data_IF_391531139863
#
_entry.id   IF_391531139863
#
_cell.length_a   1.000
_cell.length_b   1.000
_cell.length_c   1.000
_cell.angle_alpha   90.00
_cell.angle_beta   90.00
_cell.angle_gamma   90.00
#
_symmetry.space_group_name_H-M   'P 1'
#
loop_
_entity.id
_entity.type
_entity.pdbx_description
1 polymer ?
#
# COMPACT_ATOMS: atom_id res chain seq x y z
N UNK A 1 -13.38 -8.34 -8.30
CA UNK A 1 -14.88 -7.81 -9.32
C UNK A 1 -13.99 -7.48 -10.41
N UNK A 2 -15.13 -7.31 -11.70
CA UNK A 2 -14.98 -6.59 -12.93
C UNK A 2 -14.23 -5.33 -13.26
N UNK A 3 -13.60 -4.84 -14.26
CA UNK A 3 -12.78 -3.42 -14.39
C UNK A 3 -14.49 -2.97 -14.15
N UNK A 4 -15.60 -2.80 -14.51
CA UNK A 4 -16.83 -2.07 -14.47
C UNK A 4 -17.33 -2.03 -12.74
N UNK A 5 -17.15 -2.85 -12.31
CA UNK A 5 -17.89 -2.81 -10.73
C UNK A 5 -16.42 -1.99 -10.04
N UNK A 6 -15.49 -2.62 -10.26
CA UNK A 6 -14.25 -1.55 -10.06
C UNK A 6 -14.26 -0.29 -10.16
N UNK A 7 -14.55 0.13 -10.69
CA UNK A 7 -14.57 1.73 -11.15
C UNK A 7 -15.96 2.55 -10.53
N UNK A 8 -16.76 1.31 -10.48
CA UNK A 8 -18.61 1.74 -9.86
C UNK A 8 -17.99 2.13 -8.34
N UNK A 9 -17.64 0.70 -7.55
CA UNK A 9 -17.03 0.58 -6.08
C UNK A 9 -15.99 1.84 -5.69
N UNK A 10 -14.92 2.23 -6.53
CA UNK A 10 -14.02 3.25 -6.01
C UNK A 10 -15.02 4.56 -6.09
N UNK A 11 -15.92 5.15 -7.04
CA UNK A 11 -16.90 6.20 -7.22
C UNK A 11 -17.49 6.11 -5.86
N UNK A 12 -18.06 4.46 -5.88
CA UNK A 12 -19.07 5.09 -4.43
C UNK A 12 -18.23 4.34 -3.16
N UNK A 13 -17.68 4.01 -2.94
CA UNK A 13 -17.09 3.59 -1.48
C UNK A 13 -15.63 4.13 -1.68
N UNK A 14 -14.80 4.69 -2.70
CA UNK A 14 -13.59 5.03 -2.07
C UNK A 14 -12.79 4.03 -2.00
N UNK A 15 -13.05 2.96 -2.73
CA UNK A 15 -11.73 1.76 -2.79
C UNK A 15 -12.19 0.80 -3.89
N UNK A 16 -11.48 -0.01 -4.58
CA UNK A 16 -12.04 -1.25 -5.24
C UNK A 16 -10.26 -2.11 -5.55
N UNK A 17 -10.75 -3.24 -5.90
CA UNK A 17 -9.95 -4.51 -6.40
C UNK A 17 -10.13 -5.08 -7.86
N UNK A 18 -9.43 -5.52 -8.39
CA UNK A 18 -9.38 -6.04 -9.95
C UNK A 18 -8.18 -7.00 -9.89
N UNK A 19 -8.29 -8.08 -10.51
CA UNK A 19 -7.15 -8.63 -11.73
C UNK A 19 -6.28 -7.91 -12.55
N UNK A 20 -5.15 -7.98 -12.45
CA UNK A 20 -4.06 -6.70 -13.15
C UNK A 20 -4.64 -7.41 -14.83
N UNK A 21 -4.05 -9.01 -14.75
CA UNK A 21 -4.71 -9.52 -15.99
C UNK A 21 -5.83 -9.24 -17.03
N UNK A 22 -6.87 -9.23 -16.02
CA UNK A 22 -8.54 -8.56 -16.70
C UNK A 22 -8.05 -7.12 -16.92
N UNK A 23 -6.82 -6.11 -16.43
CA UNK A 23 -6.66 -4.86 -17.12
C UNK A 23 -5.90 -4.78 -17.96
N UNK A 24 -4.87 -5.65 -17.79
CA UNK A 24 -4.16 -5.40 -19.38
C UNK A 24 -3.09 -6.89 -18.98
N UNK A 25 -3.01 -7.75 -20.13
CA UNK A 25 -2.26 -8.52 -20.08
C UNK A 25 -0.59 -8.32 -20.13
N UNK A 26 -0.14 -7.54 -20.87
CA UNK A 26 1.25 -7.55 -20.76
C UNK A 26 1.80 -7.19 -20.00
N UNK A 27 0.90 -5.70 -18.84
CA UNK A 27 1.52 -5.62 -17.46
C UNK A 27 1.22 -6.73 -16.71
N UNK A 28 0.60 -7.95 -16.65
CA UNK A 28 0.55 -8.98 -15.79
C UNK A 28 1.87 -9.52 -16.28
N UNK A 29 2.04 -9.77 -17.58
CA UNK A 29 3.42 -10.51 -17.26
C UNK A 29 4.39 -9.72 -17.20
N UNK A 30 4.39 -8.33 -16.79
CA UNK A 30 5.70 -7.38 -16.58
C UNK A 30 5.98 -7.74 -14.80
N UNK A 31 4.91 -8.12 -14.17
CA UNK A 31 4.68 -8.15 -13.36
C UNK A 31 5.36 -9.85 -12.69
N UNK A 32 4.67 -10.90 -14.08
CA UNK A 32 5.22 -12.42 -13.15
C UNK A 32 6.85 -12.51 -13.05
N UNK A 33 7.30 -11.27 -13.54
CA UNK A 33 9.23 -11.75 -13.83
C UNK A 33 9.71 -10.75 -12.14
N UNK A 34 8.83 -10.66 -11.27
CA UNK A 34 8.98 -9.84 -9.89
C UNK A 34 8.55 -10.56 -8.93
N UNK A 35 7.61 -11.42 -9.23
CA UNK A 35 6.59 -12.67 -8.71
C UNK A 35 7.54 -12.80 -7.11
N UNK A 36 6.55 -12.67 -6.13
CA UNK A 36 7.47 -12.55 -4.70
C UNK A 36 7.84 -14.50 -4.76
N UNK A 37 8.79 -14.70 -4.22
CA UNK A 37 9.70 -15.55 -4.16
C UNK A 37 11.15 -15.12 -3.13
N UNK A 38 11.24 -16.26 -2.30
CA UNK A 38 12.11 -15.92 -1.11
C UNK A 38 13.54 -15.52 -1.51
N UNK A 39 14.26 -16.04 -2.84
CA UNK A 39 14.92 -15.77 -3.60
C UNK A 39 15.08 -14.35 -4.41
N UNK A 40 13.91 -13.76 -4.43
CA UNK A 40 13.69 -12.76 -5.63
C UNK A 40 14.18 -11.85 -4.72
N UNK A 41 13.92 -11.39 -3.31
CA UNK A 41 14.23 -10.78 -2.12
C UNK A 41 15.65 -10.23 -3.03
N UNK A 42 16.83 -10.77 -3.16
CA UNK A 42 17.85 -10.23 -3.69
C UNK A 42 18.08 -9.21 -4.91
N UNK A 43 16.34 -8.82 -5.25
CA UNK A 43 16.04 -7.78 -6.75
C UNK A 43 15.87 -6.13 -6.00
N UNK A 44 15.90 -6.37 -4.66
CA UNK A 44 15.38 -5.03 -3.52
C UNK A 44 16.50 -5.19 -2.95
N UNK A 45 17.14 -3.86 -2.56
CA UNK A 45 18.35 -3.15 -2.09
C UNK A 45 17.96 -1.92 -1.30
N UNK A 46 18.48 -1.84 0.06
CA UNK A 46 18.10 -0.80 1.12
C UNK A 46 17.05 -0.88 1.77
N UNK A 47 16.86 -2.35 2.29
CA UNK A 47 15.65 -2.62 3.11
C UNK A 47 16.10 -1.45 4.11
N UNK A 48 14.66 -1.11 5.06
CA UNK A 48 14.15 -0.30 5.87
C UNK A 48 12.92 -1.21 6.77
N UNK A 49 13.63 -0.98 8.14
CA UNK A 49 12.17 -1.48 9.04
C UNK A 49 11.28 0.20 9.45
N UNK A 50 10.29 -0.12 8.63
CA UNK A 50 9.23 1.40 9.09
C UNK A 50 8.11 0.75 10.42
N UNK A 51 8.68 2.17 11.26
CA UNK A 51 7.59 1.71 12.90
C UNK A 51 6.86 3.19 12.44
N UNK A 52 6.14 3.00 13.13
CA UNK A 52 5.18 4.51 13.46
C UNK A 52 4.77 3.84 14.91
N UNK A 53 5.10 4.98 16.16
CA UNK A 53 4.69 5.03 17.21
C UNK A 53 3.21 6.16 17.78
N UNK A 54 2.01 5.16 18.52
CA UNK A 54 1.09 6.38 18.76
C UNK A 54 1.89 6.60 19.83
N UNK A 55 1.53 7.92 19.98
CA UNK A 55 1.22 9.45 21.25
C UNK A 55 0.38 10.45 21.33
N UNK A 56 -0.10 9.61 22.91
CA UNK A 56 -1.38 10.66 23.18
C UNK A 56 -2.68 11.19 22.26
N UNK A 57 -2.88 9.85 21.83
CA UNK A 57 -4.43 9.83 20.75
C UNK A 57 -4.16 10.81 19.75
N UNK A 58 -3.44 11.02 19.12
CA UNK A 58 -3.29 11.75 18.15
C UNK A 58 -1.73 11.12 17.03
N UNK A 59 -2.73 10.68 15.90
CA UNK A 59 -1.86 10.09 14.79
C UNK A 59 -0.56 11.23 14.58
N UNK A 60 0.18 10.94 15.13
CA UNK A 60 1.61 11.87 15.04
C UNK A 60 2.63 11.16 15.05
N UNK A 61 3.40 11.23 14.54
CA UNK A 61 5.20 10.83 14.09
C UNK A 61 5.10 9.72 13.82
N UNK A 62 5.86 9.59 12.76
CA UNK A 62 7.01 9.28 11.73
C UNK A 62 8.24 9.15 13.00
N UNK A 63 8.37 7.86 13.48
CA UNK A 63 10.03 7.61 13.94
C UNK A 63 10.41 6.12 12.50
N UNK A 64 10.77 6.82 11.26
CA UNK A 64 11.63 6.11 10.35
C UNK A 64 12.91 5.69 11.44
N UNK A 65 13.00 4.64 11.82
CA UNK A 65 14.59 4.15 12.44
C UNK A 65 15.14 3.70 11.23
N UNK A 66 15.93 4.54 10.73
CA UNK A 66 16.59 4.63 9.40
C UNK A 66 17.96 3.55 9.19
N UNK A 67 17.97 2.55 10.18
CA UNK A 67 19.23 2.01 9.14
C UNK A 67 18.95 1.35 8.06
N UNK A 68 19.48 1.10 7.28
CA UNK A 68 19.09 0.78 5.76
C UNK A 68 20.05 -0.04 5.85
N UNK A 69 19.01 -1.21 5.83
CA UNK A 69 19.87 -2.71 5.69
C UNK A 69 20.39 -3.19 4.03
N UNK A 70 21.62 -4.25 4.03
CA UNK A 70 21.51 -4.54 2.87
C UNK A 70 21.15 -6.08 2.17
N UNK A 71 20.45 -6.58 3.23
CA UNK A 71 19.48 -8.07 2.88
C UNK A 71 18.53 -8.08 3.37
N UNK A 72 17.27 -8.38 3.32
CA UNK A 72 15.70 -8.81 3.77
C UNK A 72 15.70 -9.51 5.40
N UNK A 73 17.03 -10.64 5.38
CA UNK A 73 17.17 -11.14 6.25
C UNK A 73 17.42 -10.25 7.49
N UNK A 74 18.46 -9.64 7.43
CA UNK A 74 19.55 -8.09 8.18
C UNK A 74 17.91 -7.52 8.84
N UNK A 75 17.18 -7.25 8.10
CA UNK A 75 16.00 -6.03 8.54
C UNK A 75 15.04 -6.50 8.97
N UNK A 76 14.54 -8.42 8.56
CA UNK A 76 13.43 -9.16 9.62
C UNK A 76 14.15 -9.26 10.79
N UNK A 77 15.42 -9.44 10.98
CA UNK A 77 16.31 -9.82 12.13
C UNK A 77 16.02 -8.39 13.10
N UNK A 78 15.84 -7.46 12.41
CA UNK A 78 16.29 -6.18 13.56
C UNK A 78 14.64 -5.29 13.56
N UNK A 79 13.25 -5.84 12.62
CA UNK A 79 12.07 -5.82 12.97
C UNK A 79 11.66 -6.72 14.59
N UNK A 80 12.09 -7.93 14.07
CA UNK A 80 11.88 -8.47 15.78
C UNK A 80 12.80 -8.40 16.74
N UNK A 81 13.57 -7.77 16.72
CA UNK A 81 14.28 -7.13 17.94
C UNK A 81 13.67 -6.10 18.43
N UNK A 82 12.96 -5.20 17.66
CA UNK A 82 12.12 -4.13 17.71
C UNK A 82 10.55 -4.64 18.41
N UNK A 83 10.39 -5.98 18.07
CA UNK A 83 9.22 -6.17 18.38
C UNK A 83 9.24 -7.01 19.99
N UNK A 84 10.69 -7.34 20.60
CA UNK A 84 10.73 -7.27 21.78
C UNK A 84 11.27 -6.30 22.53
N UNK A 85 11.83 -5.58 22.25
CA UNK A 85 11.66 -3.95 22.65
C UNK A 85 10.32 -3.41 23.19
N UNK A 86 9.62 -3.28 22.27
CA UNK A 86 8.59 -2.42 22.14
C UNK A 86 7.18 -2.53 22.28
N UNK A 87 6.31 -2.30 23.25
CA UNK A 87 4.58 -2.90 23.18
C UNK A 87 3.94 -2.91 22.12
N UNK A 88 3.65 -3.84 21.68
CA UNK A 88 2.46 -3.91 20.87
C UNK A 88 1.97 -3.03 20.86
N UNK A 89 1.17 -2.74 21.83
CA UNK A 89 -0.11 -1.65 22.06
C UNK A 89 0.16 0.46 21.80
N UNK A 90 1.63 0.71 21.34
CA UNK A 90 2.02 1.51 20.89
C UNK A 90 2.61 1.69 20.32
N UNK A 91 2.36 0.49 19.34
CA UNK A 91 2.99 0.74 17.89
C UNK A 91 1.82 0.89 17.21
N UNK A 92 1.89 1.86 16.13
CA UNK A 92 0.56 2.03 15.25
C UNK A 92 0.84 1.27 13.42
N UNK A 93 1.96 0.89 13.21
CA UNK A 93 2.53 0.11 12.29
C UNK A 93 3.97 -0.34 12.32
N UNK A 94 4.15 -1.49 11.68
CA UNK A 94 5.37 -1.68 11.14
C UNK A 94 5.42 -3.07 10.13
N UNK A 95 6.39 -2.43 9.56
CA UNK A 95 6.99 -2.94 7.99
C UNK A 95 8.37 -2.96 7.87
N UNK A 96 8.84 -4.21 6.66
CA UNK A 96 9.85 -3.76 6.20
C UNK A 96 9.57 -3.51 4.17
N UNK A 97 9.93 -2.19 4.32
CA UNK A 97 10.18 -1.33 3.07
C UNK A 97 11.66 -1.59 1.82
N UNK A 98 11.54 -1.16 0.71
CA UNK A 98 13.03 -0.91 -0.23
C UNK A 98 12.24 0.24 -1.39
N UNK A 99 12.68 1.66 -1.07
CA UNK A 99 12.74 2.37 -2.25
C UNK A 99 13.64 2.11 -3.16
N UNK A 100 14.53 1.02 -3.58
CA UNK A 100 15.37 1.04 -4.65
C UNK A 100 15.02 0.16 -5.70
N UNK A 101 14.47 0.03 -6.57
CA UNK A 101 14.23 -0.84 -7.14
C UNK A 101 15.85 -1.30 -8.24
N UNK A 102 15.84 -2.66 -8.57
CA UNK A 102 16.94 -3.00 -9.75
C UNK A 102 17.07 -1.78 -11.00
N UNK A 103 17.78 -1.05 -11.15
CA UNK A 103 17.76 -0.21 -12.48
C UNK A 103 17.45 -0.62 -13.67
N UNK A 104 17.68 -2.00 -13.98
CA UNK A 104 17.77 -2.92 -15.24
C UNK A 104 16.49 -3.51 -15.54
N UNK A 105 15.76 -3.37 -14.46
CA UNK A 105 14.47 -4.61 -14.62
C UNK A 105 13.13 -3.30 -14.62
N UNK A 106 13.14 -2.12 -14.78
CA UNK A 106 11.87 -1.89 -13.89
C UNK A 106 11.52 -0.61 -13.77
N UNK A 107 12.07 0.30 -13.58
CA UNK A 107 11.32 1.57 -13.12
C UNK A 107 10.37 1.86 -14.21
N UNK A 108 10.58 2.22 -15.97
CA UNK A 108 9.75 2.70 -16.35
C UNK A 108 8.62 2.03 -17.16
N UNK A 109 8.82 0.64 -17.14
CA UNK A 109 7.57 -0.21 -17.68
C UNK A 109 6.68 -0.80 -16.19
N UNK A 110 6.96 -0.47 -14.75
CA UNK A 110 6.31 -0.22 -13.86
C UNK A 110 5.93 1.10 -13.76
N UNK A 111 6.05 2.23 -14.03
CA UNK A 111 5.72 3.60 -13.81
C UNK A 111 4.56 3.52 -14.68
N UNK A 112 4.58 3.06 -15.92
CA UNK A 112 3.58 3.12 -17.06
C UNK A 112 2.35 2.45 -16.55
N UNK A 113 2.47 1.02 -15.84
CA UNK A 113 1.42 0.24 -15.61
C UNK A 113 0.49 1.37 -14.14
N UNK A 114 1.07 1.89 -13.58
CA UNK A 114 0.27 2.87 -12.15
C UNK A 114 0.10 4.24 -13.71
N UNK A 115 0.02 4.65 -13.99
CA UNK A 115 0.03 5.56 -14.94
C UNK A 115 -1.10 5.19 -16.09
N UNK A 116 -1.40 4.38 -16.24
CA UNK A 116 -2.54 3.52 -17.19
C UNK A 116 -3.53 2.95 -16.69
N UNK A 117 -3.48 2.84 -15.18
CA UNK A 117 -4.36 2.90 -13.81
C UNK A 117 -4.90 3.81 -13.35
N UNK A 118 -4.06 4.70 -13.58
CA UNK A 118 -4.62 5.98 -12.78
C UNK A 118 -5.38 6.58 -14.19
N UNK A 119 -4.90 6.65 -15.72
CA UNK A 119 -5.83 7.18 -16.81
C UNK A 119 -7.05 6.61 -16.71
N UNK A 120 -7.07 4.99 -16.65
CA UNK A 120 -8.53 4.49 -16.87
C UNK A 120 -9.58 4.76 -15.38
N UNK A 121 -8.91 5.59 -14.13
CA UNK A 121 -9.63 5.19 -13.06
C UNK A 121 -10.06 6.53 -12.66
N UNK A 122 -9.16 7.50 -13.07
CA UNK A 122 -9.11 8.64 -12.47
C UNK A 122 -9.31 9.72 -13.43
N UNK A 123 -9.18 9.45 -14.68
CA UNK A 123 -8.82 10.33 -16.05
C UNK A 123 -7.09 11.25 -15.65
N UNK A 124 -6.42 10.84 -15.39
CA UNK A 124 -5.01 11.69 -14.38
C UNK A 124 -3.72 10.92 -15.52
N UNK A 125 -2.96 12.06 -16.01
CA UNK A 125 -1.81 11.36 -16.77
C UNK A 125 -0.49 11.91 -15.93
N UNK A 126 0.38 11.46 -16.48
CA UNK A 126 1.87 11.59 -16.17
C UNK A 126 2.17 13.38 -16.04
N UNK A 127 1.35 13.84 -16.68
CA UNK A 127 1.24 15.44 -16.27
C UNK A 127 0.53 16.12 -15.29
N UNK A 128 0.03 15.54 -14.71
CA UNK A 128 -0.79 15.91 -13.43
C UNK A 128 -0.64 15.06 -11.87
N UNK A 129 -0.19 13.84 -11.77
CA UNK A 129 0.16 13.14 -11.66
C UNK A 129 2.02 12.59 -10.77
N UNK A 130 2.53 12.77 -9.66
CA UNK A 130 3.81 12.44 -9.46
C UNK A 130 3.27 11.26 -8.24
N UNK A 131 4.28 9.75 -9.08
CA UNK A 131 4.23 8.68 -8.58
C UNK A 131 5.08 8.70 -7.39
N UNK A 132 5.02 8.24 -6.18
CA UNK A 132 6.51 7.42 -5.51
C UNK A 132 6.03 5.99 -5.16
N UNK A 133 6.94 5.08 -5.06
CA UNK A 133 6.92 3.79 -5.46
C UNK A 133 7.68 3.30 -4.48
N UNK A 134 6.85 2.39 -3.75
CA UNK A 134 7.93 1.76 -2.79
C UNK A 134 7.50 -0.05 -3.00
N UNK A 135 8.55 -0.51 -2.61
CA UNK A 135 8.18 -2.43 -2.20
C UNK A 135 8.00 -2.26 -0.60
N UNK A 136 6.98 -3.23 -0.63
CA UNK A 136 6.97 -3.14 0.89
C UNK A 136 6.29 -4.68 1.41
N UNK A 137 6.69 -5.30 2.54
CA UNK A 137 6.32 -6.87 2.89
C UNK A 137 6.54 -6.64 4.46
N UNK A 138 5.23 -7.61 4.79
CA UNK A 138 4.88 -7.73 6.06
C UNK A 138 5.09 -9.05 6.42
N UNK A 139 5.66 -9.17 6.76
CA UNK A 139 5.90 -10.77 7.76
C UNK A 139 5.45 -10.83 9.14
N UNK A 140 5.19 -12.19 9.45
CA UNK A 140 4.94 -12.31 10.87
C UNK A 140 5.64 -11.04 11.82
N UNK A 141 4.18 -10.45 12.91
CA UNK A 141 4.41 -9.84 14.03
C UNK A 141 4.33 -8.66 12.98
N UNK A 142 4.22 -8.35 11.60
CA UNK A 142 4.13 -7.02 11.03
C UNK A 142 2.75 -6.56 10.57
N UNK A 143 2.33 -5.30 10.66
CA UNK A 143 1.05 -4.91 10.80
C UNK A 143 0.63 -3.40 10.73
N UNK A 144 -0.79 -3.35 10.09
CA UNK A 144 -0.94 -1.93 9.95
C UNK A 144 -2.06 -1.67 10.17
N UNK A 145 -2.18 -0.90 11.99
CA UNK A 145 -3.80 -0.37 12.30
C UNK A 145 -4.77 0.31 11.78
N UNK A 146 -5.68 0.34 11.71
CA UNK A 146 -6.63 1.40 11.41
C UNK A 146 -6.16 2.58 11.17
N UNK A 147 -5.84 3.90 9.95
CA UNK A 147 -5.75 4.64 9.63
C UNK A 147 -5.90 5.18 8.18
N UNK A 148 -5.86 6.47 8.50
CA UNK A 148 -6.00 7.88 6.93
C UNK A 148 -4.87 7.72 6.89
N UNK A 149 -4.41 7.45 5.41
CA UNK A 149 -3.00 8.12 4.95
C UNK A 149 -2.90 9.85 5.15
N UNK A 150 -3.50 10.39 5.53
CA UNK A 150 -3.93 11.81 5.26
C UNK A 150 -3.71 12.53 3.84
N UNK A 151 -4.57 13.50 3.75
CA UNK A 151 -3.91 14.12 3.34
C UNK A 151 -2.61 15.40 3.37
N UNK A 152 -1.53 15.27 2.50
CA UNK A 152 -0.83 16.32 2.29
C UNK A 152 -1.45 18.09 2.19
N UNK A 153 -1.18 18.70 3.21
CA UNK A 153 -1.77 20.24 2.91
C UNK A 153 -1.20 20.69 1.81
N UNK A 154 -0.09 20.36 1.18
CA UNK A 154 0.20 21.20 0.29
C UNK A 154 0.22 20.51 -1.12
N UNK A 155 -0.02 19.52 -1.68
CA UNK A 155 -0.20 18.28 -2.27
C UNK A 155 -0.97 17.00 -2.24
N UNK A 156 -2.22 16.82 -2.67
CA UNK A 156 -3.00 15.63 -1.94
C UNK A 156 -2.81 14.61 -2.82
N UNK A 157 -2.85 13.66 -2.14
CA UNK A 157 -2.56 12.03 -2.75
C UNK A 157 -3.77 11.69 -3.38
N UNK A 158 -3.95 11.63 -4.65
CA UNK A 158 -5.56 11.18 -5.13
C UNK A 158 -5.71 10.18 -4.68
N UNK A 159 -4.46 8.83 -5.19
CA UNK A 159 -5.12 7.25 -4.23
C UNK A 159 -4.08 6.49 -3.74
N UNK A 160 -3.96 5.81 -3.29
CA UNK A 160 -2.74 4.65 -2.95
C UNK A 160 -3.43 3.70 -3.70
N UNK A 161 -2.21 2.92 -4.88
CA UNK A 161 -2.64 1.65 -5.48
C UNK A 161 -1.46 0.53 -4.83
N UNK A 162 -1.85 -0.63 -4.80
CA UNK A 162 -1.06 -2.07 -4.27
C UNK A 162 -1.01 -2.47 -5.26
N UNK A 163 -0.32 -2.90 -5.83
CA UNK A 163 0.00 -4.51 -6.08
C UNK A 163 0.52 -5.83 -6.17
N UNK A 164 -0.17 -6.86 -5.36
CA UNK A 164 0.01 -7.86 -4.72
C UNK A 164 0.92 -8.61 -5.35
N UNK A 165 2.48 -9.52 -5.25
CA UNK A 165 3.41 -10.30 -5.39
C UNK A 165 3.30 -11.61 -5.48
N UNK A 166 2.44 -12.21 -4.33
CA UNK A 166 2.72 -13.57 -4.03
C UNK A 166 2.02 -14.39 -4.64
N UNK A 167 2.69 -15.50 -5.08
CA UNK A 167 2.48 -16.20 -5.64
C UNK A 167 1.10 -17.15 -5.32
N UNK A 168 1.41 -17.61 -4.27
CA UNK A 168 0.12 -18.28 -3.24
C UNK A 168 -0.18 -17.34 -2.29
N UNK A 169 -1.77 -17.41 -1.85
CA UNK A 169 -2.08 -16.96 -0.26
C UNK A 169 -3.19 -17.21 -0.04
N UNK A 170 -3.25 -18.15 1.63
CA UNK A 170 -4.18 -18.76 1.97
C UNK A 170 -4.63 -17.21 3.08
N UNK A 171 -6.22 -17.23 2.56
CA UNK A 171 -6.91 -16.18 4.18
C UNK A 171 -6.66 -16.69 5.07
N UNK A 172 -6.78 -17.90 5.46
CA UNK A 172 -5.68 -18.00 7.04
C UNK A 172 -4.86 -17.51 7.18
N UNK A 173 -3.66 -17.52 6.35
CA UNK A 173 -2.31 -16.75 6.97
C UNK A 173 -2.51 -14.83 7.18
N UNK A 174 -3.75 -14.66 6.87
CA UNK A 174 -4.20 -13.20 7.86
C UNK A 174 -3.42 -12.16 6.43
N UNK A 175 -3.00 -10.93 6.60
CA UNK A 175 -2.45 -10.55 5.63
C UNK A 175 -3.30 -9.36 4.72
N UNK A 176 -4.59 -9.46 4.94
CA UNK A 176 -5.24 -8.74 4.16
C UNK A 176 -5.76 -7.23 4.49
N UNK A 177 -5.64 -6.90 2.55
CA UNK A 177 -6.37 -5.01 3.00
C UNK A 177 -7.18 -4.80 3.62
N UNK A 178 -7.87 -4.57 5.14
CA UNK A 178 -9.14 -4.30 5.32
C UNK A 178 -9.36 -2.96 4.85
N UNK A 179 -10.25 -2.87 4.20
CA UNK A 179 -10.83 -1.44 3.85
C UNK A 179 -12.07 -1.17 4.22
N UNK A 180 -12.59 -0.40 4.90
CA UNK A 180 -13.70 0.45 5.55
C UNK A 180 -14.79 1.39 4.10
N UNK A 181 -15.53 1.34 4.85
CA UNK A 181 -16.80 2.43 3.82
C UNK A 181 -16.81 4.35 4.78
N UNK A 182 -16.30 4.69 3.83
CA UNK A 182 -16.06 5.77 4.06
C UNK A 182 -17.08 6.70 5.15
N UNK A 183 -18.35 6.36 4.74
CA UNK A 183 -19.45 6.91 4.88
C UNK A 183 -20.05 6.23 6.66
N UNK A 184 -19.58 5.02 6.89
CA UNK A 184 -19.65 4.82 8.17
C UNK A 184 -18.41 4.47 9.05
N UNK A 185 -17.60 5.41 8.91
CA UNK A 185 -16.21 5.45 10.07
C UNK A 185 -16.53 4.75 11.80
N UNK A 186 -17.82 4.69 12.02
CA UNK A 186 -17.95 4.44 13.50
C UNK A 186 -18.28 3.25 13.18
N UNK A 187 -18.68 2.69 12.28
CA UNK A 187 -19.14 0.84 11.87
C UNK A 187 -17.94 0.06 11.58
N UNK A 188 -17.35 -0.24 12.51
CA UNK A 188 -16.01 -1.17 12.55
C UNK A 188 -16.64 -2.73 11.77
N UNK A 189 -17.17 -3.20 11.78
CA UNK A 189 -17.85 -4.22 11.46
C UNK A 189 -17.77 -4.56 9.83
N UNK A 190 -18.32 -3.56 9.10
CA UNK A 190 -18.39 -3.30 7.60
C UNK A 190 -17.12 -3.30 7.28
N UNK A 191 -16.31 -4.46 6.89
CA UNK A 191 -14.59 -4.40 6.12
C UNK A 191 -14.77 -5.29 4.80
N UNK A 192 -14.43 -4.72 3.91
CA UNK A 192 -14.08 -5.58 2.72
C UNK A 192 -12.90 -5.60 3.08
N UNK A 193 -12.53 -6.88 2.59
CA UNK A 193 -11.36 -7.68 2.68
C UNK A 193 -10.73 -7.66 1.30
N UNK A 194 -9.12 -7.42 1.16
CA UNK A 194 -8.49 -7.99 -0.38
C UNK A 194 -7.38 -8.93 0.41
N UNK A 195 -7.56 -9.83 -0.38
CA UNK A 195 -6.56 -11.17 -0.20
C UNK A 195 -5.40 -10.79 -0.75
N UNK A 196 -3.85 -10.94 -0.63
CA UNK A 196 -3.19 -10.37 -1.18
C UNK A 196 -2.01 -11.10 -1.95
N UNK A 197 -3.00 -11.82 -3.00
CA UNK A 197 -2.87 -13.18 -3.88
C UNK A 197 -2.15 -12.34 -5.11
N UNK A 198 -1.12 -13.02 -5.60
CA UNK A 198 -0.13 -12.50 -6.83
C UNK A 198 -1.46 -11.98 -8.16
N UNK A 199 -0.88 -10.38 -8.63
CA UNK A 199 -1.47 -9.81 -9.58
C UNK A 199 -2.77 -8.95 -9.29
N UNK A 200 -3.05 -9.13 -8.16
CA UNK A 200 -4.38 -8.30 -7.57
C UNK A 200 -3.91 -7.08 -7.57
N UNK A 201 -4.88 -6.16 -7.49
CA UNK A 201 -4.69 -4.33 -7.95
C UNK A 201 -5.67 -4.19 -6.58
N UNK A 202 -5.15 -3.25 -5.55
CA UNK A 202 -6.42 -3.11 -4.83
C UNK A 202 -5.90 -0.90 -5.22
N UNK A 203 -6.90 -0.27 -5.23
CA UNK A 203 -6.81 1.22 -4.94
C UNK A 203 -7.29 1.87 -3.85
N UNK A 204 -6.84 2.69 -3.28
CA UNK A 204 -7.78 3.13 -2.25
C UNK A 204 -7.83 4.74 -2.53
N UNK A 205 -8.87 5.20 -2.36
CA UNK A 205 -9.10 7.02 -2.75
C UNK A 205 -8.33 7.56 -1.47
N UNK A 206 -7.79 8.49 -1.55
CA UNK A 206 -7.18 9.69 -1.12
C UNK A 206 -7.37 10.83 -0.93
N UNK A 207 -8.78 11.14 -2.06
CA UNK A 207 -8.30 12.63 -2.64
C UNK A 207 -9.76 13.13 -2.16
N UNK A 208 -10.87 12.61 -1.64
CA UNK A 208 -12.53 12.56 -2.04
C UNK A 208 -12.53 11.63 -0.55
N UNK A 209 -12.44 10.25 -0.58
CA UNK A 209 -13.00 9.44 0.41
C UNK A 209 -12.33 9.33 1.91
N UNK A 210 -10.60 9.40 1.50
CA UNK A 210 -9.96 9.62 2.29
C UNK A 210 -10.22 7.95 3.41
N UNK A 211 -10.35 7.08 2.62
CA UNK A 211 -10.94 5.67 3.01
C UNK A 211 -10.02 5.08 4.49
N UNK A 212 -10.28 5.02 5.32
CA UNK A 212 -9.52 4.54 6.87
C UNK A 212 -9.46 2.54 5.95
N UNK A 213 -7.82 2.63 6.68
CA UNK A 213 -7.50 1.05 6.17
C UNK A 213 -6.79 0.21 6.88
N UNK A 214 -6.37 -0.98 6.87
CA UNK A 214 -5.64 -2.03 8.25
C UNK A 214 -5.21 -3.02 7.30
N UNK A 215 -4.02 -3.59 7.49
CA UNK A 215 -3.73 -4.59 7.21
C UNK A 215 -3.33 -5.54 8.74
N UNK A 216 -4.36 -6.62 8.54
CA UNK A 216 -4.42 -7.83 9.43
C UNK A 216 -3.09 -8.54 9.41
N UNK A 217 -2.96 -8.65 10.62
CA UNK A 217 -1.90 -9.37 11.23
C UNK A 217 -1.14 -10.50 10.04
N UNK A 218 0.27 -10.52 10.16
CA UNK A 218 0.74 -12.43 9.45
C UNK A 218 0.93 -13.30 10.45
N UNK A 219 0.14 -14.34 9.93
CA UNK A 219 -0.16 -15.73 11.04
C UNK A 219 0.95 -16.77 10.52
N UNK A 220 2.01 -16.96 10.98
CA UNK A 220 2.70 -18.27 10.33
C UNK A 220 4.09 -17.39 9.41
N UNK A 221 5.23 -18.00 8.91
CA UNK A 221 5.97 -17.70 8.50
C UNK A 221 5.93 -17.33 7.02
N UNK A 222 5.24 -17.05 6.82
CA UNK A 222 4.43 -16.04 5.55
C UNK A 222 5.01 -14.78 5.32
N UNK A 223 5.20 -14.10 4.02
CA UNK A 223 5.58 -13.12 3.77
C UNK A 223 4.89 -12.11 2.50
N UNK A 224 3.65 -10.78 3.74
CA UNK A 224 3.01 -10.50 2.23
C UNK A 224 3.31 -9.09 1.35
N UNK A 225 4.28 -9.92 0.40
CA UNK A 225 4.83 -8.26 -0.44
C UNK A 225 3.38 -7.97 -1.50
N UNK A 226 4.01 -6.44 -1.58
CA UNK A 226 3.12 -5.40 -2.42
C UNK A 226 4.46 -4.70 -2.98
N UNK A 227 4.06 -4.14 -4.26
CA UNK A 227 4.87 -2.97 -4.73
C UNK A 227 3.43 -1.66 -4.36
N UNK A 228 3.41 -0.62 -3.76
CA UNK A 228 3.18 0.04 -3.56
C UNK A 228 3.08 1.36 -3.79
N UNK A 229 2.43 1.87 -4.41
CA UNK A 229 2.76 3.66 -5.07
C UNK A 229 1.53 4.64 -4.89
N UNK A 230 2.32 6.08 -4.07
CA UNK A 230 1.23 6.83 -3.89
C UNK A 230 1.43 7.88 -5.28
N UNK A 231 0.13 8.18 -5.34
CA UNK A 231 -0.53 8.91 -6.64
C UNK A 231 -0.61 10.51 -5.85
N UNK A 232 0.67 11.32 -6.07
CA UNK A 232 0.26 12.51 -5.71
C UNK A 232 0.27 13.66 -6.83
N UNK A 233 -0.84 15.04 -6.37
CA UNK A 233 -0.96 15.79 -7.43
C UNK A 233 0.29 16.72 -7.62
N UNK A 234 0.41 16.88 -8.97
CA UNK A 234 1.05 17.96 -9.12
C UNK A 234 0.94 19.44 -9.18
N UNK A 235 -0.45 19.67 -8.68
CA UNK A 235 -0.92 21.05 -8.77
C UNK A 235 -1.18 21.10 -6.96
N UNK A 236 -1.31 22.27 -6.59
CA UNK A 236 -1.76 22.64 -4.98
C UNK A 236 -3.01 22.50 -5.18
N UNK A 237 -3.71 21.66 -3.90
CA UNK A 237 -4.92 22.22 -3.45
C UNK A 237 -5.52 23.73 -3.89
N UNK A 238 -6.16 24.01 -4.53
CA UNK A 238 -6.85 25.32 -3.97
C UNK A 238 -7.73 24.81 -2.50
N UNK A 239 -7.83 26.08 -1.86
CA UNK A 239 -8.63 25.94 -0.24
C UNK A 239 -9.59 26.19 -1.08
N UNK A 240 -10.32 24.65 -0.67
CA UNK A 240 -11.82 24.25 -0.57
C UNK A 240 -12.25 26.03 0.70
N UNK A 241 -12.98 27.03 -0.25
CA UNK A 241 -13.80 27.96 0.64
C UNK A 241 -14.50 26.84 1.67
N UNK A 242 -14.00 26.94 2.93
CA UNK A 242 -15.43 26.84 3.95
C UNK A 242 -16.37 26.58 3.77
N UNK A 243 -16.71 25.60 3.28
CA UNK A 243 -18.24 25.36 3.03
C UNK A 243 -18.90 26.15 4.30
N UNK A 244 -19.78 26.83 4.06
CA UNK A 244 -20.78 27.71 5.43
C UNK A 244 -21.48 26.53 5.47
N UNK A 245 -21.37 26.27 7.03
CA UNK A 245 -21.90 25.65 8.01
C UNK A 245 -23.45 25.91 7.94
#
# INVERSE_FOLDING_TARGET
MTLIEAKESLKLKGYCDFELKDFNEEHYNIFEKIKYKKENTKYFKHFKVVRFDYHNGIDNLHISHSNIFTSFEDANINKNELLKKYDYENISQLWIASNRFPKDLIKENFEKVYYDILEYFYNKTQQDIKMAQQWTCYSEGCFLKDHNDGQGEKYPNTCAILIYLNEEWDESWGGNLVLRDSKNTHDKTTAYKVIPKFGRVAIIDLEIFDTSHAVDDIIGDHNRCTLLSFATSKTKRKKLDKIPT
#
